data_IF_117185140557
#
_entry.id   IF_117185140557
#
_cell.length_a   1.000
_cell.length_b   1.000
_cell.length_c   1.000
_cell.angle_alpha   90.00
_cell.angle_beta   90.00
_cell.angle_gamma   90.00
#
_symmetry.space_group_name_H-M   'P 1'
#
loop_
_entity.id
_entity.type
_entity.pdbx_description
1 polymer ?
#
# COMPACT_ATOMS: atom_id res chain seq x y z
N UNK A 1 -19.59 -5.07 -11.52
CA UNK A 1 -18.57 -5.73 -12.47
C UNK A 1 -18.87 -4.60 -13.44
N UNK A 2 -17.47 -4.91 -14.28
CA UNK A 2 -17.51 -3.54 -15.03
C UNK A 2 -16.65 -4.13 -16.04
N UNK A 3 -16.53 -4.09 -17.40
CA UNK A 3 -15.93 -3.90 -18.60
C UNK A 3 -14.62 -2.75 -18.91
N UNK A 4 -13.68 -3.74 -18.77
CA UNK A 4 -12.56 -2.56 -18.57
C UNK A 4 -11.20 -2.99 -19.94
N UNK A 5 -10.63 -1.82 -21.16
CA UNK A 5 -9.18 -2.16 -21.84
C UNK A 5 -8.78 -1.50 -21.23
N UNK A 6 -7.41 -2.63 -21.40
CA UNK A 6 -6.56 -2.22 -20.55
C UNK A 6 -5.00 -2.61 -21.76
N UNK A 7 -4.73 -1.24 -21.80
CA UNK A 7 -2.58 -1.45 -22.53
C UNK A 7 -1.84 -2.29 -21.05
N UNK A 8 -1.66 -3.70 -21.15
CA UNK A 8 -0.92 -4.21 -20.78
C UNK A 8 0.45 -3.78 -21.00
N UNK A 9 1.31 -3.62 -18.94
CA UNK A 9 2.44 -3.28 -19.12
C UNK A 9 3.79 -4.11 -18.27
N UNK A 10 2.76 -4.52 -17.28
CA UNK A 10 3.40 -5.51 -16.56
C UNK A 10 2.79 -6.86 -15.60
N UNK A 11 3.65 -7.94 -15.25
CA UNK A 11 2.85 -8.48 -14.18
C UNK A 11 3.71 -8.56 -12.68
N UNK A 12 2.91 -7.93 -11.96
CA UNK A 12 3.55 -8.15 -10.38
C UNK A 12 2.62 -9.07 -9.41
N UNK A 13 4.30 -9.90 -8.88
CA UNK A 13 3.45 -10.50 -7.76
C UNK A 13 3.58 -9.50 -6.12
N UNK A 14 2.64 -9.72 -5.55
CA UNK A 14 2.28 -9.17 -4.86
C UNK A 14 2.06 -9.58 -3.18
N UNK A 15 2.20 -9.64 -2.05
CA UNK A 15 1.63 -10.06 -1.21
C UNK A 15 0.49 -11.56 -1.77
N UNK A 16 1.50 -12.35 -2.16
CA UNK A 16 1.04 -13.71 -2.32
C UNK A 16 -0.09 -14.06 -4.07
N UNK A 17 -0.69 -12.61 -4.68
CA UNK A 17 -1.58 -12.00 -5.54
C UNK A 17 -0.84 -11.92 -6.66
N UNK A 18 -1.23 -12.60 -7.85
CA UNK A 18 -0.47 -11.62 -9.39
C UNK A 18 -1.54 -10.35 -9.58
N UNK A 19 -1.06 -9.40 -10.04
CA UNK A 19 -1.20 -8.24 -10.50
C UNK A 19 -0.92 -7.98 -11.90
N UNK A 20 -1.52 -7.36 -12.62
CA UNK A 20 -1.48 -6.66 -13.70
C UNK A 20 -1.53 -5.26 -14.01
N UNK A 21 -0.39 -4.14 -14.05
CA UNK A 21 -0.02 -2.86 -14.39
C UNK A 21 -0.23 -3.11 -15.78
N UNK A 22 -1.32 -1.91 -15.88
CA UNK A 22 -1.77 -1.07 -17.46
C UNK A 22 -1.89 0.16 -17.04
N UNK A 23 -2.81 0.35 -18.64
CA UNK A 23 -3.06 1.70 -18.85
C UNK A 23 -4.11 1.62 -19.00
N UNK A 24 -5.06 2.48 -18.51
CA UNK A 24 -6.57 1.78 -17.79
C UNK A 24 -7.38 2.97 -18.88
N UNK A 25 -7.88 2.23 -20.30
CA UNK A 25 -8.52 3.47 -20.99
C UNK A 25 -9.76 3.63 -20.47
N UNK A 26 -10.46 3.32 -19.39
CA UNK A 26 -11.57 4.39 -19.20
C UNK A 26 -11.49 4.91 -18.47
N UNK A 27 -10.48 5.18 -17.81
CA UNK A 27 -9.80 5.97 -16.47
C UNK A 27 -8.88 7.11 -16.75
N UNK A 28 -8.42 6.80 -18.21
CA UNK A 28 -7.18 7.41 -19.23
C UNK A 28 -6.00 7.49 -17.26
N UNK A 29 -5.61 6.67 -16.92
CA UNK A 29 -4.50 6.51 -15.67
C UNK A 29 -3.95 4.92 -16.02
N UNK A 30 -2.68 4.75 -15.25
CA UNK A 30 -2.14 3.76 -14.59
C UNK A 30 -3.14 2.97 -13.63
N UNK A 31 -2.87 2.17 -13.81
CA UNK A 31 -3.61 1.11 -12.64
C UNK A 31 -3.24 -0.02 -12.20
N UNK A 32 -3.50 -0.89 -11.36
CA UNK A 32 -2.72 -2.34 -10.77
C UNK A 32 -4.55 -3.18 -11.00
N UNK A 33 -4.47 -4.11 -11.52
CA UNK A 33 -5.68 -5.22 -11.53
C UNK A 33 -5.29 -6.68 -11.32
N UNK A 34 -5.92 -6.97 -10.15
CA UNK A 34 -5.94 -7.97 -9.87
C UNK A 34 -6.41 -8.95 -10.56
N UNK A 35 -5.83 -10.22 -11.30
CA UNK A 35 -5.75 -11.18 -12.32
C UNK A 35 -6.94 -11.87 -11.65
N UNK A 36 -7.33 -12.34 -10.52
CA UNK A 36 -7.98 -13.42 -9.58
C UNK A 36 -9.36 -12.90 -9.72
N UNK A 37 -9.48 -11.84 -9.69
CA UNK A 37 -10.89 -10.64 -10.51
C UNK A 37 -11.08 -11.14 -11.59
N UNK A 38 -10.24 -10.97 -12.59
CA UNK A 38 -10.67 -11.33 -14.04
C UNK A 38 -11.53 -12.61 -14.52
N UNK A 39 -12.59 -12.22 -14.99
CA UNK A 39 -13.37 -13.19 -15.68
C UNK A 39 -13.19 -13.74 -16.85
N UNK A 40 -13.21 -12.68 -17.82
CA UNK A 40 -12.76 -13.59 -18.97
C UNK A 40 -11.84 -12.15 -19.92
N UNK A 41 -10.73 -12.82 -20.77
CA UNK A 41 -9.86 -12.21 -21.29
C UNK A 41 -9.89 -12.27 -22.96
N UNK A 42 -10.00 -11.48 -23.52
CA UNK A 42 -9.80 -11.11 -24.96
C UNK A 42 -8.78 -10.10 -25.38
N UNK A 43 -7.81 -10.81 -26.33
CA UNK A 43 -6.95 -9.69 -26.75
C UNK A 43 -7.38 -9.05 -28.16
N UNK A 44 -7.43 -8.06 -27.80
CA UNK A 44 -8.17 -6.75 -29.16
C UNK A 44 -6.89 -6.68 -30.19
N UNK A 45 -7.06 -6.33 -31.28
CA UNK A 45 -6.15 -5.51 -32.84
C UNK A 45 -5.79 -4.64 -32.52
N UNK A 46 -6.34 -3.85 -30.99
CA UNK A 46 -6.12 -2.36 -31.10
C UNK A 46 -4.39 -2.02 -30.38
N UNK A 47 -3.52 -1.50 -30.76
CA UNK A 47 -2.24 -1.42 -30.39
C UNK A 47 -2.37 -0.86 -28.99
N UNK A 48 -1.24 -1.29 -28.52
CA UNK A 48 -1.48 -0.82 -27.15
C UNK A 48 -1.02 0.73 -26.67
N UNK A 49 -1.21 1.72 -25.63
CA UNK A 49 -0.18 2.48 -25.50
C UNK A 49 0.40 2.45 -24.94
N UNK A 50 1.65 3.10 -25.43
CA UNK A 50 3.52 3.15 -25.09
C UNK A 50 3.18 4.10 -23.63
N UNK A 51 3.35 3.58 -22.46
CA UNK A 51 3.42 4.47 -21.03
C UNK A 51 4.87 4.86 -21.19
N UNK A 52 5.50 5.68 -20.88
CA UNK A 52 7.00 5.94 -20.83
C UNK A 52 7.10 5.00 -19.69
N UNK A 53 8.62 4.81 -19.40
CA UNK A 53 9.19 3.36 -18.33
C UNK A 53 9.61 4.64 -16.96
N UNK A 54 9.86 5.83 -17.43
CA UNK A 54 9.70 6.71 -16.42
C UNK A 54 8.47 7.10 -15.66
N UNK A 55 7.36 7.08 -16.64
CA UNK A 55 5.92 7.46 -15.59
C UNK A 55 5.59 6.66 -14.90
N UNK A 56 6.38 5.22 -15.72
CA UNK A 56 5.74 3.98 -14.52
C UNK A 56 6.47 3.42 -13.15
N UNK A 57 7.09 4.08 -13.36
CA UNK A 57 8.33 3.77 -12.28
C UNK A 57 8.05 4.59 -11.01
N UNK A 58 7.28 6.30 -11.57
CA UNK A 58 7.08 7.18 -10.73
C UNK A 58 5.60 7.09 -10.10
N UNK A 59 4.67 6.22 -10.86
CA UNK A 59 3.73 5.83 -10.31
C UNK A 59 3.62 4.57 -9.66
N UNK A 60 4.16 3.31 -10.05
CA UNK A 60 4.18 2.27 -8.99
C UNK A 60 5.63 2.56 -7.91
N UNK A 61 6.26 2.82 -8.05
CA UNK A 61 7.59 3.15 -7.03
C UNK A 61 7.41 3.36 -5.96
N UNK A 62 7.22 4.58 -5.97
CA UNK A 62 6.66 5.29 -4.46
C UNK A 62 5.83 5.20 -3.73
N UNK A 63 4.61 4.17 -3.88
CA UNK A 63 3.74 3.68 -3.12
C UNK A 63 3.98 3.00 -2.09
N UNK A 64 3.34 3.20 -0.63
CA UNK A 64 3.28 2.18 -0.15
C UNK A 64 1.88 1.09 -0.16
N UNK A 65 2.55 -0.15 -0.69
CA UNK A 65 1.02 -1.18 -0.85
C UNK A 65 1.64 -1.50 -2.67
N UNK A 66 0.35 -1.99 -3.03
CA UNK A 66 -0.02 -1.70 -4.46
C UNK A 66 -0.80 -0.82 -4.75
N UNK A 67 -1.47 -0.29 -3.97
CA UNK A 67 -2.65 1.12 -4.39
C UNK A 67 -1.21 2.19 -4.92
N UNK A 68 -1.49 2.84 -6.16
CA UNK A 68 -1.17 3.34 -6.88
C UNK A 68 -1.01 4.89 -6.47
N UNK A 69 0.41 6.01 -6.16
CA UNK A 69 0.45 7.32 -5.72
C UNK A 69 1.56 7.18 -5.43
N UNK A 70 1.91 8.63 -5.51
CA UNK A 70 3.41 9.17 -4.74
C UNK A 70 2.94 8.91 -3.60
N UNK A 71 4.46 8.71 -2.71
CA UNK A 71 4.29 9.00 -1.34
C UNK A 71 4.23 10.16 -0.66
N UNK A 72 3.24 10.89 -1.05
CA UNK A 72 3.11 12.26 -0.42
C UNK A 72 3.49 12.52 1.48
N UNK A 73 3.01 11.67 2.23
CA UNK A 73 2.74 11.95 3.46
C UNK A 73 3.69 10.40 3.89
N UNK A 74 4.53 11.16 4.95
CA UNK A 74 5.36 10.52 5.99
C UNK A 74 4.48 9.63 7.33
N UNK A 75 4.18 8.57 7.57
CA UNK A 75 3.92 7.94 8.78
C UNK A 75 4.55 7.67 10.26
N UNK A 76 4.60 8.45 10.99
CA UNK A 76 5.36 8.19 11.91
C UNK A 76 4.87 7.19 13.20
N UNK A 77 5.55 5.96 13.27
CA UNK A 77 4.81 4.69 14.18
C UNK A 77 5.77 4.35 15.00
N UNK A 78 5.20 4.10 16.17
CA UNK A 78 6.05 3.36 17.42
C UNK A 78 5.57 2.47 17.81
N UNK A 79 6.17 1.05 17.66
CA UNK A 79 6.21 -0.84 17.97
C UNK A 79 6.66 -0.83 19.62
N UNK A 80 5.79 -1.25 20.54
CA UNK A 80 6.44 -2.18 21.06
C UNK A 80 7.38 -2.66 21.34
N UNK A 81 7.84 -2.91 23.12
CA UNK A 81 9.94 -3.28 22.86
C UNK A 81 9.41 -4.90 22.44
N UNK A 82 8.59 -5.48 22.39
CA UNK A 82 8.16 -6.94 22.20
C UNK A 82 8.78 -6.93 21.28
N UNK A 83 7.97 -6.01 20.23
CA UNK A 83 8.20 -6.30 18.93
C UNK A 83 9.12 -5.53 17.80
N UNK A 84 9.69 -4.57 18.62
CA UNK A 84 10.88 -3.98 18.04
C UNK A 84 12.24 -4.73 17.72
N UNK A 85 12.65 -5.92 17.71
CA UNK A 85 13.84 -6.33 17.44
C UNK A 85 13.44 -7.10 16.10
N UNK A 86 11.91 -7.19 15.98
CA UNK A 86 11.29 -8.23 14.59
C UNK A 86 11.09 -7.02 13.73
N UNK A 87 10.23 -5.66 13.19
CA UNK A 87 10.05 -4.84 12.91
C UNK A 87 11.11 -3.99 12.36
N UNK A 88 12.49 -3.89 13.54
CA UNK A 88 13.69 -3.03 12.66
C UNK A 88 14.43 -4.05 11.53
N UNK A 89 14.15 -5.09 11.17
CA UNK A 89 14.31 -6.20 10.83
C UNK A 89 13.58 -6.18 9.33
N UNK A 90 12.40 -5.83 9.32
CA UNK A 90 11.43 -5.77 8.25
C UNK A 90 11.95 -4.34 7.17
N UNK A 91 11.23 -4.52 5.89
CA UNK A 91 11.44 -3.16 5.06
C UNK A 91 9.85 -3.31 4.22
N UNK A 92 9.69 -2.50 4.70
CA UNK A 92 8.22 -1.71 4.65
C UNK A 92 7.92 -0.86 3.48
N UNK A 93 8.93 -0.16 3.37
CA UNK A 93 9.41 0.93 1.93
C UNK A 93 10.39 1.31 2.10
N UNK A 94 11.31 1.25 0.60
CA UNK A 94 12.66 1.30 0.29
C UNK A 94 13.25 2.82 1.34
N UNK A 95 12.77 3.45 1.36
CA UNK A 95 13.20 5.04 2.04
C UNK A 95 12.90 4.73 3.16
N UNK A 96 12.14 4.17 3.81
CA UNK A 96 11.56 4.00 5.42
C UNK A 96 12.83 4.50 6.37
N UNK A 97 12.76 4.54 7.27
CA UNK A 97 13.84 4.96 8.47
C UNK A 97 13.66 4.77 9.88
N UNK A 98 14.03 4.23 10.25
CA UNK A 98 13.71 3.40 11.41
C UNK A 98 14.90 3.51 12.67
N UNK A 99 14.47 3.90 13.70
CA UNK A 99 15.60 3.98 15.17
C UNK A 99 14.83 3.25 16.10
N UNK A 100 15.81 2.65 17.49
CA UNK A 100 16.18 2.29 18.62
C UNK A 100 15.27 3.71 19.54
N UNK A 101 14.16 3.90 20.59
CA UNK A 101 14.50 4.51 21.28
C UNK A 101 14.11 4.78 22.49
N UNK A 102 14.75 5.48 23.63
CA UNK A 102 15.48 5.09 24.47
C UNK A 102 14.11 4.57 25.72
N UNK A 103 13.42 3.82 25.80
CA UNK A 103 12.12 3.22 25.83
C UNK A 103 12.30 1.45 25.58
N UNK A 104 13.12 1.00 24.86
CA UNK A 104 13.60 -0.03 24.04
C UNK A 104 12.30 -0.08 22.99
N UNK A 105 11.37 0.75 22.85
CA UNK A 105 10.34 0.38 21.56
C UNK A 105 11.19 1.06 19.82
N UNK A 106 10.58 0.99 19.50
CA UNK A 106 11.36 0.96 17.85
C UNK A 106 10.23 2.10 17.27
N UNK A 107 10.92 3.10 16.79
CA UNK A 107 10.18 4.01 15.77
C UNK A 107 10.33 3.74 14.49
N UNK A 108 9.40 4.23 13.56
CA UNK A 108 9.45 3.93 12.46
C UNK A 108 8.50 4.77 11.38
N UNK A 109 9.53 5.74 10.22
CA UNK A 109 8.87 6.43 9.33
C UNK A 109 8.43 5.95 8.42
N UNK A 110 7.39 5.95 7.79
CA UNK A 110 7.10 5.44 6.67
C UNK A 110 6.58 5.83 5.60
N UNK A 111 7.23 6.10 4.07
CA UNK A 111 6.85 7.42 3.26
C UNK A 111 5.34 6.51 2.82
N UNK A 112 3.95 7.26 2.51
CA UNK A 112 3.08 6.18 2.02
C UNK A 112 2.42 7.39 0.94
N UNK A 113 1.18 7.06 0.49
CA UNK A 113 0.24 7.86 -0.77
C UNK A 113 -0.96 7.68 0.21
N UNK A 114 -1.17 6.29 -0.51
CA UNK A 114 -3.26 6.00 0.07
C UNK A 114 -2.60 5.02 1.61
N UNK A 115 -3.55 5.40 2.20
CA UNK A 115 -3.15 4.77 3.61
C UNK A 115 -3.75 3.58 4.27
N UNK A 116 -4.50 3.24 3.12
CA UNK A 116 -5.59 2.06 3.34
C UNK A 116 -4.84 0.50 3.38
N UNK A 117 -3.53 0.50 2.57
CA UNK A 117 -2.60 -0.51 3.27
C UNK A 117 -1.98 -0.56 4.61
N UNK A 118 -1.29 0.71 4.15
CA UNK A 118 -0.14 1.10 5.69
C UNK A 118 -1.80 0.63 6.78
N UNK A 119 -2.76 1.21 7.17
CA UNK A 119 -3.79 0.85 8.07
C UNK A 119 -4.21 -0.60 8.20
N UNK A 120 -4.32 -1.51 7.17
CA UNK A 120 -4.25 -3.17 7.25
C UNK A 120 -3.08 -3.20 7.62
N UNK A 121 -2.25 -2.84 7.65
CA UNK A 121 -1.08 -3.86 7.67
C UNK A 121 -0.27 -3.47 9.68
N UNK A 122 -0.67 -1.96 9.96
CA UNK A 122 -0.65 -1.74 11.43
C UNK A 122 -1.75 -2.44 12.35
N UNK A 123 -2.73 -2.68 11.85
CA UNK A 123 -3.97 -3.23 12.86
C UNK A 123 -3.08 -4.91 13.20
N UNK A 124 -2.74 -5.48 11.92
CA UNK A 124 -2.29 -7.15 12.07
C UNK A 124 -1.52 -6.96 13.40
N UNK A 125 -0.66 -5.77 14.25
CA UNK A 125 0.01 -5.66 15.13
C UNK A 125 -0.95 -5.33 16.55
N UNK A 126 -2.44 -5.22 16.52
CA UNK A 126 -3.15 -4.62 17.13
C UNK A 126 -2.75 -3.57 18.16
N UNK A 127 -2.46 -3.63 19.68
CA UNK A 127 -2.53 -2.88 20.44
C UNK A 127 -0.72 -2.76 20.64
N UNK A 128 0.04 -3.17 19.74
CA UNK A 128 1.43 -3.16 20.04
C UNK A 128 2.56 -2.28 18.89
N UNK A 129 1.09 -1.30 18.67
CA UNK A 129 2.08 -0.26 17.48
C UNK A 129 0.98 0.90 17.53
N UNK A 130 1.82 2.08 17.61
CA UNK A 130 0.85 3.38 17.93
C UNK A 130 1.01 3.91 16.69
N UNK A 131 0.22 4.52 16.19
CA UNK A 131 0.66 5.98 15.22
C UNK A 131 0.64 7.14 16.01
N UNK A 132 1.85 8.06 15.43
CA UNK A 132 2.10 9.14 16.47
C UNK A 132 1.83 9.98 15.22
N UNK A 133 2.02 10.00 13.83
CA UNK A 133 1.55 11.13 12.94
C UNK A 133 1.45 10.33 11.48
N UNK A 134 0.87 10.72 10.69
CA UNK A 134 -0.25 12.28 10.91
C UNK A 134 -1.19 12.04 11.76
N UNK A 135 -1.94 12.96 12.31
CA UNK A 135 -3.03 13.05 12.86
C UNK A 135 -4.09 12.47 12.45
N UNK A 136 -4.52 12.60 11.20
CA UNK A 136 -5.09 12.14 9.88
C UNK A 136 -5.37 10.74 9.85
N UNK A 137 -3.96 9.99 10.02
CA UNK A 137 -4.06 8.33 9.88
C UNK A 137 -4.27 8.02 11.20
N UNK A 138 -3.93 8.63 12.45
CA UNK A 138 -4.08 8.21 13.94
C UNK A 138 -6.09 8.07 13.59
N UNK A 139 -6.66 9.46 13.15
CA UNK A 139 -8.10 9.30 13.22
C UNK A 139 -8.13 8.16 12.26
N UNK A 140 -8.02 7.75 11.30
CA UNK A 140 -8.65 6.81 10.46
C UNK A 140 -8.15 5.37 11.27
N UNK A 141 -7.10 5.39 12.02
CA UNK A 141 -6.98 3.60 12.63
C UNK A 141 -8.28 4.14 13.91
N UNK A 142 -8.26 5.04 14.16
CA UNK A 142 -8.94 4.75 15.39
C UNK A 142 -10.53 4.78 14.93
N UNK A 143 -11.25 5.23 13.78
CA UNK A 143 -12.11 5.10 13.19
C UNK A 143 -12.68 3.36 13.06
N UNK A 144 -11.34 2.98 12.17
CA UNK A 144 -11.42 1.33 12.25
C UNK A 144 -11.43 0.54 13.66
N UNK A 145 -10.39 0.68 14.29
CA UNK A 145 -10.80 0.32 15.50
C UNK A 145 -12.13 0.54 16.19
N UNK A 146 -12.59 1.50 15.90
CA UNK A 146 -14.20 1.12 17.03
C UNK A 146 -14.72 0.63 15.66
N UNK A 147 -15.11 0.86 14.60
CA UNK A 147 -16.08 -0.01 13.78
C UNK A 147 -15.58 -1.49 13.68
N UNK A 148 -14.20 -2.00 13.96
CA UNK A 148 -14.02 -3.45 14.53
C UNK A 148 -14.96 -3.82 15.76
N UNK A 149 -14.01 -2.93 16.67
CA UNK A 149 -14.85 -3.73 18.34
C UNK A 149 -16.23 -3.51 18.14
N UNK A 150 -17.02 -2.42 17.60
CA UNK A 150 -18.65 -2.96 17.73
C UNK A 150 -19.28 -3.60 17.13
N UNK A 151 -18.12 -4.63 16.71
CA UNK A 151 -18.54 -5.91 15.58
C UNK A 151 -18.44 -6.84 17.15
N UNK A 152 -18.18 -6.89 18.10
CA UNK A 152 -17.91 -8.13 19.08
C UNK A 152 -18.29 -7.44 20.25
N UNK A 153 -19.26 -6.27 20.24
CA UNK A 153 -20.04 -5.72 21.33
C UNK A 153 -21.35 -6.61 21.07
#
# INVERSE_FOLDING_TARGET
RSQRQVSPLKMVFYRGNWYLDGWCHLREALRSFSVDSMQSIEITEQAAESVDEADQLAHYAGAYGIFSGAANQIATVEFSPRLARWVADEQWHPEQQGQFVDSGRYRLDIPYGDPTELIMDLLRYGGEVEVLSPPQLREQMRLQIDAMAAIYQ
#
